data_IF_404961320688
#
_entry.id   IF_404961320688
#
_cell.length_a   1.000
_cell.length_b   1.000
_cell.length_c   1.000
_cell.angle_alpha   90.00
_cell.angle_beta   90.00
_cell.angle_gamma   90.00
#
_symmetry.space_group_name_H-M   'P 1'
#
loop_
_entity.id
_entity.type
_entity.pdbx_description
1 polymer ?
#
# COMPACT_ATOMS: atom_id res chain seq x y z
N UNK A 1 2.66 3.87 0.99
CA UNK A 1 3.64 4.79 -0.45
C UNK A 1 3.16 6.22 -0.76
N UNK A 2 4.56 6.58 -0.91
CA UNK A 2 4.67 8.27 -1.55
C UNK A 2 5.21 8.15 -2.47
N UNK A 3 4.53 8.52 -3.83
CA UNK A 3 4.57 8.49 -5.23
C UNK A 3 4.99 9.56 -5.81
N UNK A 4 5.66 10.58 -6.15
CA UNK A 4 5.19 12.06 -7.09
C UNK A 4 4.84 12.14 -7.84
N UNK A 5 4.33 13.01 -8.01
CA UNK A 5 3.31 13.64 -9.71
C UNK A 5 4.11 14.56 -10.58
N UNK A 6 3.80 14.89 -11.28
CA UNK A 6 4.71 15.86 -12.44
C UNK A 6 3.66 16.77 -12.54
N UNK A 7 3.52 17.86 -12.93
CA UNK A 7 3.07 19.14 -13.37
C UNK A 7 1.57 18.70 -13.72
N UNK A 8 1.15 17.88 -14.51
CA UNK A 8 0.02 17.17 -14.75
C UNK A 8 -0.47 16.52 -14.56
N UNK A 9 -0.05 16.18 -13.60
CA UNK A 9 -0.49 14.92 -12.14
C UNK A 9 -0.13 13.39 -12.87
N UNK A 10 0.54 13.67 -13.36
CA UNK A 10 0.73 12.02 -13.69
C UNK A 10 2.04 11.57 -12.64
N UNK A 11 1.72 10.03 -12.23
CA UNK A 11 2.87 9.64 -11.59
C UNK A 11 4.10 9.65 -12.05
N UNK A 12 5.15 9.78 -11.80
CA UNK A 12 6.73 9.59 -12.07
C UNK A 12 7.38 8.62 -12.12
N UNK A 13 7.90 8.55 -13.45
CA UNK A 13 9.23 6.95 -12.89
C UNK A 13 10.47 7.27 -12.83
N UNK A 14 11.21 6.97 -12.46
CA UNK A 14 12.94 7.47 -12.36
C UNK A 14 13.77 6.13 -12.51
N UNK A 15 14.54 6.79 -13.24
CA UNK A 15 15.55 4.97 -13.70
C UNK A 15 16.34 4.42 -12.64
N UNK A 16 16.50 5.52 -11.70
CA UNK A 16 17.35 5.11 -10.00
C UNK A 16 16.71 5.62 -9.22
N UNK A 17 16.94 4.58 -8.13
CA UNK A 17 16.41 4.92 -6.60
C UNK A 17 16.71 6.51 -6.10
N UNK A 18 17.81 6.87 -6.18
CA UNK A 18 18.78 8.58 -6.04
C UNK A 18 17.64 9.35 -6.61
N UNK A 19 17.27 9.18 -7.73
CA UNK A 19 16.89 10.23 -8.77
C UNK A 19 15.46 10.46 -7.80
N UNK A 20 14.67 9.51 -7.27
CA UNK A 20 13.07 9.73 -6.75
C UNK A 20 13.28 10.34 -5.41
N UNK A 21 14.75 10.10 -4.34
CA UNK A 21 14.82 10.64 -2.62
C UNK A 21 14.38 11.84 -2.60
N UNK A 22 14.74 13.30 -3.59
CA UNK A 22 14.24 14.27 -3.00
C UNK A 22 12.35 14.60 -3.43
N UNK A 23 11.65 14.22 -4.21
CA UNK A 23 10.40 14.01 -4.85
C UNK A 23 9.79 13.52 -3.94
N UNK A 24 10.22 12.30 -3.37
CA UNK A 24 9.87 11.29 -2.43
C UNK A 24 9.61 11.81 -1.00
N UNK A 25 10.41 12.41 -0.56
CA UNK A 25 10.74 13.09 0.43
C UNK A 25 9.89 14.52 1.20
N UNK A 26 9.53 15.06 -0.49
CA UNK A 26 8.95 16.28 -0.05
C UNK A 26 7.17 15.96 -0.18
N UNK A 27 7.41 15.06 -0.80
CA UNK A 27 5.32 14.02 -0.86
C UNK A 27 5.37 13.49 1.06
N UNK A 28 6.38 12.43 1.06
CA UNK A 28 6.30 12.01 2.48
C UNK A 28 5.62 13.32 3.59
N UNK A 29 6.54 14.49 3.35
CA UNK A 29 6.53 15.37 4.15
C UNK A 29 4.93 16.28 4.56
N UNK A 30 4.26 15.90 3.20
CA UNK A 30 2.87 16.36 3.43
C UNK A 30 1.97 14.85 4.18
N UNK A 31 2.72 14.20 4.73
CA UNK A 31 1.52 12.85 5.66
C UNK A 31 0.57 12.43 4.94
N UNK A 32 0.56 12.50 3.82
CA UNK A 32 -0.75 11.93 2.95
C UNK A 32 -0.28 11.18 1.86
N UNK A 33 -0.28 9.63 1.89
CA UNK A 33 -0.05 8.71 1.75
C UNK A 33 -0.71 8.69 -0.09
N UNK A 34 -0.12 8.24 -0.84
CA UNK A 34 -0.39 8.87 -2.80
C UNK A 34 -1.18 7.17 -2.79
N UNK A 35 -0.42 6.14 -1.99
CA UNK A 35 -0.89 4.51 -2.16
C UNK A 35 -1.20 4.14 -0.49
N UNK A 36 -1.98 3.13 -0.57
CA UNK A 36 -2.01 2.24 0.86
C UNK A 36 -2.07 0.87 -0.04
N UNK A 37 -1.49 -0.22 0.59
CA UNK A 37 -1.72 -1.51 -0.56
C UNK A 37 -1.55 -2.82 0.42
N UNK A 38 -2.05 -3.75 -0.03
CA UNK A 38 -1.38 -5.23 1.02
C UNK A 38 -0.12 -5.55 -0.19
N UNK A 39 0.67 -6.05 0.65
CA UNK A 39 1.22 -7.36 -0.29
C UNK A 39 2.25 -6.72 -1.68
N UNK A 40 2.15 -5.17 -1.90
CA UNK A 40 3.07 -4.56 -2.62
C UNK A 40 2.30 -4.48 -3.96
N UNK A 41 1.15 -4.62 -3.87
CA UNK A 41 0.19 -3.89 -5.06
C UNK A 41 -1.27 -3.93 -4.63
N UNK A 42 -2.04 -2.76 -5.55
CA UNK A 42 -3.48 -2.56 -5.39
C UNK A 42 -4.12 -3.33 -6.09
N UNK A 43 -5.01 -4.85 -5.12
CA UNK A 43 -5.49 -5.86 -5.33
C UNK A 43 -4.63 -7.21 -5.30
N UNK A 44 -3.23 -6.82 -4.54
CA UNK A 44 -2.32 -8.06 -4.54
C UNK A 44 -3.19 -9.36 -4.08
N UNK A 45 -3.78 -9.29 -2.98
CA UNK A 45 -4.75 -10.17 -2.18
C UNK A 45 -5.44 -10.54 -2.75
N UNK A 46 -6.49 -10.33 -4.27
CA UNK A 46 -7.75 -10.41 -4.68
C UNK A 46 -7.77 -11.46 -6.38
N UNK A 47 -8.89 -12.06 -6.15
CA UNK A 47 -9.35 -12.43 -7.40
C UNK A 47 -8.47 -14.41 -7.56
N UNK A 48 -7.61 -14.67 -8.30
CA UNK A 48 -6.72 -15.53 -8.11
C UNK A 48 -5.88 -16.01 -6.72
N UNK A 49 -5.98 -14.27 -6.23
CA UNK A 49 -4.95 -14.54 -4.94
C UNK A 49 -5.58 -14.51 -3.88
N UNK A 50 -6.79 -14.46 -3.99
CA UNK A 50 -7.59 -14.27 -3.06
C UNK A 50 -7.37 -14.88 -1.67
N UNK A 51 -7.18 -14.42 -0.43
CA UNK A 51 -6.95 -15.71 0.84
C UNK A 51 -8.04 -16.64 1.06
N UNK A 52 -8.35 -17.60 1.23
CA UNK A 52 -9.11 -18.65 1.33
C UNK A 52 -9.23 -19.10 2.85
N UNK A 53 -10.63 -19.87 3.35
CA UNK A 53 -11.01 -20.10 4.18
C UNK A 53 -11.96 -21.52 4.34
N UNK A 54 -12.46 -22.26 4.86
CA UNK A 54 -13.53 -23.12 4.94
C UNK A 54 -14.09 -22.78 6.34
N UNK A 55 -15.66 -22.68 5.75
CA UNK A 55 -16.19 -23.13 7.38
C UNK A 55 -15.42 -23.80 8.38
N UNK A 56 -15.79 -23.49 9.52
CA UNK A 56 -15.42 -24.13 10.86
C UNK A 56 -13.69 -24.30 10.65
N UNK A 57 -13.17 -23.40 9.97
CA UNK A 57 -11.47 -23.37 10.08
C UNK A 57 -11.16 -22.21 11.10
N UNK A 58 -10.55 -22.32 11.99
CA UNK A 58 -9.73 -20.82 12.28
C UNK A 58 -8.70 -20.58 11.97
N UNK A 59 -8.27 -19.11 11.44
CA UNK A 59 -7.56 -18.73 10.81
C UNK A 59 -6.97 -17.38 11.52
N UNK A 60 -5.43 -17.37 11.80
CA UNK A 60 -4.63 -16.06 11.84
C UNK A 60 -4.02 -15.46 11.63
N UNK A 61 -4.60 -14.09 11.46
CA UNK A 61 -4.35 -12.74 10.37
C UNK A 61 -3.08 -12.28 11.37
N UNK A 62 -1.98 -12.09 11.01
CA UNK A 62 -1.16 -11.25 11.49
C UNK A 62 -1.43 -10.42 9.81
N UNK A 63 -1.27 -8.72 10.99
CA UNK A 63 -1.61 -7.37 10.27
C UNK A 63 -0.10 -6.31 10.87
N UNK A 64 0.89 -6.10 10.00
CA UNK A 64 2.02 -4.93 10.38
C UNK A 64 1.24 -3.80 9.68
N UNK A 65 1.82 -2.53 10.17
CA UNK A 65 2.18 -1.24 9.27
C UNK A 65 3.14 -0.63 10.28
N UNK A 66 4.46 -0.55 9.87
CA UNK A 66 5.48 0.41 9.68
C UNK A 66 5.81 1.50 10.23
N UNK A 67 4.74 2.36 9.35
CA UNK A 67 4.90 3.76 9.45
C UNK A 67 3.56 4.56 9.60
N UNK A 68 2.42 4.19 9.44
CA UNK A 68 1.40 4.63 9.88
C UNK A 68 0.69 3.98 10.68
N UNK A 69 -0.68 4.38 11.19
CA UNK A 69 -1.65 3.30 11.64
C UNK A 69 -2.39 3.22 10.81
N UNK A 70 -3.29 1.37 11.08
CA UNK A 70 -3.76 0.84 10.26
C UNK A 70 -5.63 0.73 10.92
N UNK A 71 -6.65 0.44 10.55
CA UNK A 71 -7.83 -0.39 11.28
C UNK A 71 -8.27 -1.46 10.30
N UNK A 72 -7.47 -2.60 10.52
CA UNK A 72 -7.57 -3.90 10.33
C UNK A 72 -9.50 -4.19 10.02
N UNK A 73 -10.12 -4.48 9.09
CA UNK A 73 -11.51 -5.04 9.40
C UNK A 73 -12.02 -6.03 8.72
N UNK A 74 -12.64 -7.50 8.97
CA UNK A 74 -12.78 -7.80 8.14
C UNK A 74 -14.85 -8.04 7.98
N UNK A 75 -14.90 -7.81 6.79
CA UNK A 75 -16.12 -7.63 6.42
C UNK A 75 -16.96 -8.48 6.49
N UNK A 76 -18.24 -8.79 7.50
CA UNK A 76 -19.18 -9.97 7.62
C UNK A 76 -18.53 -11.00 8.45
N UNK A 77 -17.53 -10.79 8.98
CA UNK A 77 -17.04 -11.66 9.94
C UNK A 77 -17.26 -11.55 11.61
#
# INVERSE_FOLDING_TARGET
LYVPKDANGKYKSYDTPGEAFADTTEVMRKLIPTHVVFNGRVGALTGKNAMTARVGETVMIVHSQANRDTRPHLIGG
#
